data_IF_748145858272
#
_entry.id   IF_748145858272
#
_cell.length_a   1.000
_cell.length_b   1.000
_cell.length_c   1.000
_cell.angle_alpha   90.00
_cell.angle_beta   90.00
_cell.angle_gamma   90.00
#
_symmetry.space_group_name_H-M   'P 1'
#
loop_
_entity.id
_entity.type
_entity.pdbx_description
1 polymer ?
#
# COMPACT_ATOMS: atom_id res chain seq x y z
N UNK A 1 -19.44 20.06 8.73
CA UNK A 1 -20.20 19.25 9.06
C UNK A 1 -18.76 17.80 8.72
N UNK A 2 -17.72 18.04 9.17
CA UNK A 2 -16.72 17.06 8.33
C UNK A 2 -15.39 16.67 9.07
N UNK A 3 -15.40 15.64 10.30
CA UNK A 3 -14.51 15.55 11.07
C UNK A 3 -14.56 14.02 11.22
N UNK A 4 -15.33 13.23 10.65
CA UNK A 4 -15.05 11.74 10.87
C UNK A 4 -14.80 11.03 9.59
N UNK A 5 -14.55 11.60 8.50
CA UNK A 5 -13.81 11.15 7.35
C UNK A 5 -12.40 11.47 7.36
N UNK A 6 -12.08 11.46 7.73
CA UNK A 6 -10.07 11.58 7.66
C UNK A 6 -9.53 10.70 7.84
N UNK A 7 -9.81 9.79 8.55
CA UNK A 7 -8.83 8.26 8.83
C UNK A 7 -9.02 7.63 8.23
N UNK A 8 -9.64 7.07 6.93
CA UNK A 8 -9.37 6.36 5.86
C UNK A 8 -8.94 7.03 4.56
N UNK A 9 -9.27 8.12 4.46
CA UNK A 9 -8.43 9.53 3.75
C UNK A 9 -6.61 9.51 4.07
N UNK A 10 -6.18 9.54 5.32
CA UNK A 10 -5.14 9.80 5.51
C UNK A 10 -4.63 8.59 5.68
N UNK A 11 -4.83 7.49 6.01
CA UNK A 11 -4.46 5.64 5.96
C UNK A 11 -4.26 5.79 4.71
N UNK A 12 -4.74 6.02 3.59
CA UNK A 12 -4.74 5.77 2.31
C UNK A 12 -3.13 6.79 1.12
N UNK A 13 -3.30 7.76 2.05
CA UNK A 13 -2.39 9.00 1.70
C UNK A 13 -1.03 7.87 2.10
N UNK A 14 -1.02 7.63 3.49
CA UNK A 14 0.31 7.28 4.01
C UNK A 14 1.21 5.99 3.43
N UNK A 15 0.05 5.09 2.59
CA UNK A 15 0.16 3.89 2.29
C UNK A 15 0.71 4.37 1.22
N UNK A 16 0.22 4.98 0.01
CA UNK A 16 1.19 6.17 -1.03
C UNK A 16 2.22 6.27 -1.20
N UNK A 17 2.67 7.04 0.30
CA UNK A 17 4.20 7.90 0.42
C UNK A 17 4.57 6.36 1.00
N UNK A 18 4.75 5.49 1.58
CA UNK A 18 5.93 4.42 1.75
C UNK A 18 5.68 3.15 0.94
N UNK A 19 4.67 3.45 0.04
CA UNK A 19 4.44 2.46 -1.11
C UNK A 19 4.29 1.11 -0.79
N UNK A 20 3.08 0.87 0.39
CA UNK A 20 2.86 0.04 0.83
C UNK A 20 1.46 -0.79 -0.07
N UNK A 21 1.64 -1.74 -0.24
CA UNK A 21 0.55 -3.27 -0.78
C UNK A 21 -0.54 -2.25 -0.96
N UNK A 22 -0.99 -2.67 0.54
CA UNK A 22 -2.27 -2.33 0.77
C UNK A 22 -2.43 -2.24 2.45
N UNK A 23 -3.84 -0.81 2.69
CA UNK A 23 -3.91 -0.31 3.81
C UNK A 23 -5.57 -0.72 4.45
N UNK A 24 -5.92 -1.22 5.14
CA UNK A 24 -6.98 -1.80 5.82
C UNK A 24 -7.03 -1.59 7.15
N UNK A 25 -8.41 -1.06 7.66
CA UNK A 25 -8.66 -0.96 8.43
C UNK A 25 -9.73 -1.93 9.12
N UNK A 26 -9.15 -2.12 10.04
CA UNK A 26 -9.92 -2.73 11.44
C UNK A 26 -10.31 -2.96 12.65
N UNK A 27 -10.89 -3.82 13.33
CA UNK A 27 -11.04 -3.71 14.36
C UNK A 27 -11.20 -5.06 15.56
N UNK A 28 -9.61 -5.25 16.17
CA UNK A 28 -10.00 -6.97 16.97
C UNK A 28 -10.59 -6.76 18.27
N UNK A 29 -11.60 -5.73 18.42
CA UNK A 29 -12.64 -6.04 19.54
C UNK A 29 -13.99 -6.76 18.80
N UNK A 30 -14.49 -6.08 17.88
CA UNK A 30 -15.40 -6.50 16.74
C UNK A 30 -15.40 -7.51 16.04
N UNK A 31 -13.88 -7.96 15.94
CA UNK A 31 -13.21 -8.60 14.92
C UNK A 31 -12.86 -8.17 13.11
N UNK A 32 -13.69 -6.89 13.03
CA UNK A 32 -13.96 -6.47 11.68
C UNK A 32 -12.59 -6.54 11.17
N UNK A 33 -13.19 -7.32 9.63
CA UNK A 33 -11.88 -7.20 9.03
C UNK A 33 -10.35 -7.92 9.42
N UNK A 34 -10.81 -8.64 10.71
CA UNK A 34 -9.58 -9.40 10.78
C UNK A 34 -8.70 -10.33 9.84
N UNK A 35 -9.99 -11.30 9.88
CA UNK A 35 -10.09 -12.07 8.55
C UNK A 35 -9.18 -11.13 7.35
N UNK A 36 -9.56 -10.66 6.90
CA UNK A 36 -9.74 -9.61 5.73
C UNK A 36 -7.66 -9.27 5.67
N UNK A 37 -7.41 -8.83 6.74
CA UNK A 37 -5.88 -8.37 7.25
C UNK A 37 -5.58 -9.63 6.70
N UNK A 38 -5.59 -10.97 7.56
CA UNK A 38 -4.81 -12.29 7.25
C UNK A 38 -4.79 -12.30 5.90
N UNK A 39 -5.90 -12.82 5.15
CA UNK A 39 -5.57 -13.39 3.88
C UNK A 39 -5.01 -12.19 2.95
N UNK A 40 -5.18 -10.77 3.20
CA UNK A 40 -4.20 -9.98 1.95
C UNK A 40 -2.80 -10.04 2.79
N UNK A 41 -2.41 -10.68 3.48
CA UNK A 41 -0.85 -10.88 3.99
C UNK A 41 -0.50 -12.20 3.60
N UNK A 42 -1.32 -13.13 3.64
CA UNK A 42 -1.05 -14.63 3.20
C UNK A 42 -1.09 -14.42 1.72
N UNK A 43 -1.62 -13.97 1.19
CA UNK A 43 -1.99 -13.82 -0.62
C UNK A 43 -0.30 -12.89 -0.82
N UNK A 44 -0.04 -12.22 -0.32
CA UNK A 44 1.26 -11.10 -0.95
C UNK A 44 2.40 -12.01 -0.32
N UNK A 45 2.36 -12.52 0.39
CA UNK A 45 3.30 -13.65 1.35
C UNK A 45 3.48 -14.83 -0.11
N UNK A 46 2.38 -14.97 -0.52
CA UNK A 46 2.93 -16.18 -1.26
C UNK A 46 2.79 -15.73 -2.70
N UNK A 47 2.31 -14.36 -3.33
CA UNK A 47 2.28 -14.28 -4.39
C UNK A 47 2.65 -12.61 -4.53
N UNK A 48 4.11 -12.22 -4.21
CA UNK A 48 4.53 -10.79 -4.35
C UNK A 48 4.17 -10.07 -5.13
N UNK A 49 3.59 -8.89 -5.40
CA UNK A 49 3.52 -7.91 -6.56
C UNK A 49 4.64 -7.61 -6.97
N UNK A 50 4.53 -7.99 -8.70
CA UNK A 50 6.00 -7.44 -9.04
C UNK A 50 6.47 -5.74 -9.22
N UNK A 51 7.79 -6.27 -8.91
CA UNK A 51 8.26 -4.72 -8.25
C UNK A 51 8.22 -3.88 -9.27
N UNK A 52 6.94 -2.64 -9.04
CA UNK A 52 7.01 -1.70 -10.15
C UNK A 52 8.70 -1.30 -10.57
N UNK A 53 9.09 -1.50 -12.01
CA UNK A 53 10.22 -1.14 -12.45
C UNK A 53 10.80 0.33 -12.52
N UNK A 54 11.10 0.89 -11.66
CA UNK A 54 11.27 2.58 -12.18
C UNK A 54 11.92 2.42 -13.65
N UNK A 55 11.22 2.91 -14.27
CA UNK A 55 11.83 3.40 -15.60
C UNK A 55 13.75 3.96 -15.45
N UNK A 56 14.24 2.85 -15.95
CA UNK A 56 16.30 3.40 -15.93
C UNK A 56 15.70 4.98 -17.00
N UNK A 57 16.57 5.64 -16.17
CA UNK A 57 17.10 6.93 -17.08
C UNK A 57 18.09 6.28 -17.78
N UNK A 58 18.35 5.90 -19.13
CA UNK A 58 19.06 5.86 -19.99
C UNK A 58 20.38 7.01 -19.51
N UNK A 59 21.17 6.74 -19.24
CA UNK A 59 22.27 8.00 -19.11
C UNK A 59 23.14 7.77 -20.21
N UNK A 60 22.65 8.39 -21.48
CA UNK A 60 23.58 8.55 -22.75
C UNK A 60 24.26 9.80 -22.33
N UNK A 61 25.52 9.20 -21.77
CA UNK A 61 27.02 10.00 -22.24
C UNK A 61 27.34 9.77 -23.93
N UNK A 62 27.06 10.80 -24.09
CA UNK A 62 28.09 11.39 -25.57
C UNK A 62 28.86 12.35 -25.17
N UNK A 63 30.31 10.98 -25.79
CA UNK A 63 31.72 12.06 -25.39
C UNK A 63 31.09 13.37 -27.03
N UNK A 64 31.56 14.84 -26.66
CA UNK A 64 32.02 15.84 -27.04
C UNK A 64 33.18 15.89 -27.32
#
# INVERSE_FOLDING_TARGET
>A
MDLINDCGEQGEELKKMIGAVSYIECSSKTQQNVKVVFDAAIKIALRPPKPKKKPRKTRTCTFL
#
